data_IF_653348476745
#
_entry.id   IF_653348476745
#
_cell.length_a   1.000
_cell.length_b   1.000
_cell.length_c   1.000
_cell.angle_alpha   90.00
_cell.angle_beta   90.00
_cell.angle_gamma   90.00
#
_symmetry.space_group_name_H-M   'P 1'
#
loop_
_entity.id
_entity.type
_entity.pdbx_description
1 polymer ?
#
# COMPACT_ATOMS: atom_id res chain seq x y z
N UNK A 1 19.32 9.08 6.45
CA UNK A 1 19.72 7.88 5.59
C UNK A 1 19.71 8.32 3.92
N UNK A 2 18.43 7.56 3.58
CA UNK A 2 17.87 7.49 2.04
C UNK A 2 18.29 9.17 1.31
N UNK A 3 17.60 10.02 1.85
CA UNK A 3 17.70 11.27 1.59
C UNK A 3 19.34 12.03 1.71
N UNK A 4 20.05 11.61 2.42
CA UNK A 4 21.67 11.53 2.28
C UNK A 4 22.44 11.10 1.37
N UNK A 5 21.71 9.79 1.04
CA UNK A 5 22.27 9.32 0.03
C UNK A 5 22.07 10.22 -1.25
N UNK A 6 20.87 10.29 -1.67
CA UNK A 6 20.26 11.02 -2.71
C UNK A 6 21.20 12.30 -3.18
N UNK A 7 20.85 12.99 -1.68
CA UNK A 7 21.67 14.32 -1.67
C UNK A 7 23.42 14.48 -2.46
N UNK A 8 23.83 12.62 -1.84
CA UNK A 8 25.35 12.98 -1.89
C UNK A 8 25.91 12.64 -3.25
N UNK A 9 24.56 11.79 -4.49
CA UNK A 9 24.80 11.64 -5.92
C UNK A 9 24.02 12.47 -7.02
N UNK A 10 23.49 13.58 -6.13
CA UNK A 10 22.96 14.52 -6.86
C UNK A 10 21.27 13.66 -7.54
N UNK A 11 20.84 12.78 -6.86
CA UNK A 11 20.11 12.17 -7.09
C UNK A 11 18.47 12.91 -6.87
N UNK A 12 17.18 13.10 -7.86
CA UNK A 12 16.28 13.24 -7.05
C UNK A 12 15.23 12.50 -6.96
N UNK A 13 15.11 12.90 -5.08
CA UNK A 13 13.99 11.92 -4.89
C UNK A 13 13.02 12.30 -4.81
N UNK A 14 12.30 11.04 -5.53
CA UNK A 14 10.38 10.78 -5.72
C UNK A 14 10.00 10.14 -4.54
N UNK A 15 9.13 11.08 -3.78
CA UNK A 15 8.84 10.06 -2.58
C UNK A 15 7.10 10.28 -2.39
N UNK A 16 7.04 8.80 -2.64
CA UNK A 16 5.44 8.68 -2.99
C UNK A 16 5.04 8.32 -1.04
N UNK A 17 3.69 9.52 -0.94
CA UNK A 17 3.21 9.43 0.54
C UNK A 17 1.90 9.08 0.28
N UNK A 18 0.96 8.30 -0.53
CA UNK A 18 -0.05 8.49 -0.97
C UNK A 18 -0.84 7.24 0.24
N UNK A 19 0.06 6.92 0.57
CA UNK A 19 -0.75 6.25 1.98
C UNK A 19 -0.47 6.25 3.49
N UNK A 20 -0.40 7.73 3.66
CA UNK A 20 0.45 8.32 4.81
C UNK A 20 -0.57 8.33 5.69
N UNK A 21 -2.14 8.53 5.43
CA UNK A 21 -3.07 8.22 6.61
C UNK A 21 -3.71 7.39 6.97
N UNK A 22 -2.76 6.18 6.42
CA UNK A 22 -3.35 4.84 7.10
C UNK A 22 -2.22 4.38 8.01
N UNK A 23 -2.39 5.27 9.79
CA UNK A 23 -1.43 4.73 10.51
C UNK A 23 -1.34 4.21 11.51
N UNK A 24 -1.64 3.08 12.16
CA UNK A 24 -2.17 2.43 13.24
C UNK A 24 -1.81 3.09 14.88
N UNK A 25 -2.55 2.53 15.93
CA UNK A 25 -2.28 3.44 17.00
C UNK A 25 -1.02 2.48 17.34
N UNK A 26 -0.27 3.68 18.04
CA UNK A 26 0.87 3.55 18.77
C UNK A 26 2.30 3.68 17.70
N UNK A 27 1.96 4.04 15.97
CA UNK A 27 2.76 3.94 15.48
C UNK A 27 2.68 5.94 14.82
N UNK A 28 3.99 6.62 14.61
CA UNK A 28 3.75 7.72 13.83
C UNK A 28 4.13 7.54 12.26
N UNK A 29 3.67 8.46 11.55
CA UNK A 29 3.98 9.22 9.78
C UNK A 29 5.03 10.19 10.11
N UNK A 30 6.15 9.99 9.61
CA UNK A 30 7.57 10.79 8.65
C UNK A 30 7.15 11.31 7.82
N UNK A 31 6.44 12.54 7.35
CA UNK A 31 6.91 12.80 6.22
C UNK A 31 8.10 13.51 5.26
N UNK A 32 8.30 13.36 4.57
CA UNK A 32 10.00 13.66 3.63
C UNK A 32 9.92 15.12 4.04
N UNK A 33 9.02 15.51 4.20
CA UNK A 33 9.01 17.69 3.99
C UNK A 33 9.61 18.05 5.75
N UNK A 34 9.24 16.55 6.60
CA UNK A 34 9.66 17.28 7.70
C UNK A 34 11.19 16.99 8.04
N UNK A 35 12.42 16.43 7.01
CA UNK A 35 13.59 16.73 7.15
C UNK A 35 14.21 17.96 6.71
N UNK A 36 15.52 18.18 7.44
CA UNK A 36 16.13 19.36 7.18
C UNK A 36 15.84 19.85 5.56
N UNK A 37 15.98 21.51 5.79
CA UNK A 37 15.60 21.78 4.28
C UNK A 37 16.22 21.74 3.25
N UNK A 38 17.93 21.41 3.87
CA UNK A 38 19.10 20.86 2.53
C UNK A 38 18.44 19.38 1.82
N UNK A 39 17.65 18.90 2.08
CA UNK A 39 16.99 17.59 1.11
C UNK A 39 15.95 18.12 0.40
N UNK A 40 15.30 19.65 0.88
CA UNK A 40 14.12 19.75 -0.04
C UNK A 40 14.65 20.61 -1.55
N UNK A 41 15.80 20.44 -1.62
CA UNK A 41 16.14 20.42 -3.17
C UNK A 41 16.33 19.52 -3.77
N UNK A 42 16.21 18.53 -3.25
CA UNK A 42 16.41 17.43 -4.34
C UNK A 42 14.77 16.19 -4.15
N UNK A 43 13.67 16.77 -3.64
CA UNK A 43 12.56 16.25 -2.92
C UNK A 43 11.35 16.58 -4.35
N UNK A 44 10.45 15.35 -4.34
CA UNK A 44 9.51 15.61 -5.19
C UNK A 44 8.39 15.20 -4.68
N UNK A 45 7.67 15.91 -3.88
CA UNK A 45 6.95 14.25 -3.19
C UNK A 45 5.36 14.62 -3.61
N UNK A 46 4.69 13.47 -3.64
CA UNK A 46 3.58 12.74 -4.50
C UNK A 46 2.58 12.52 -3.09
N UNK A 47 1.22 13.32 -3.48
CA UNK A 47 0.43 12.84 -2.35
C UNK A 47 -1.07 12.81 -2.90
N UNK A 48 -1.82 12.13 -2.01
CA UNK A 48 -3.30 12.08 -2.82
C UNK A 48 -4.61 11.48 -1.85
N UNK A 49 -5.38 12.17 -2.01
CA UNK A 49 -6.43 11.65 -1.53
C UNK A 49 -7.16 10.05 -1.96
N UNK A 50 -6.48 9.66 -3.13
CA UNK A 50 -7.14 8.38 -3.96
C UNK A 50 -7.13 7.01 -3.29
N UNK A 51 -6.60 6.96 -2.34
CA UNK A 51 -5.62 5.52 -1.92
C UNK A 51 -7.00 5.85 -0.40
N UNK A 52 -6.78 6.90 0.15
CA UNK A 52 -7.14 7.27 1.58
C UNK A 52 -9.01 7.34 1.30
N UNK A 53 -9.76 8.14 0.21
CA UNK A 53 -11.15 7.92 0.40
C UNK A 53 -11.30 6.93 -1.23
N UNK A 54 -10.65 6.24 -1.62
CA UNK A 54 -11.16 5.65 -2.80
C UNK A 54 -11.53 5.85 -3.92
N UNK A 55 -10.87 6.98 -4.09
CA UNK A 55 -11.14 8.03 -5.10
C UNK A 55 -10.22 8.19 -6.51
N UNK A 56 -9.65 6.90 -6.66
CA UNK A 56 -8.47 6.65 -7.43
C UNK A 56 -8.76 7.45 -8.61
N UNK A 57 -9.46 6.03 -9.06
CA UNK A 57 -10.39 6.84 -10.49
C UNK A 57 -11.04 7.97 -11.22
N UNK A 58 -10.83 9.39 -10.09
CA UNK A 58 -10.86 10.47 -10.41
C UNK A 58 -9.14 10.78 -10.48
N UNK A 59 -8.19 10.02 -10.80
CA UNK A 59 -6.83 10.71 -10.67
C UNK A 59 -6.51 11.79 -9.90
N UNK A 60 -7.02 12.13 -8.84
CA UNK A 60 -6.38 13.30 -7.90
C UNK A 60 -4.95 13.70 -8.08
N UNK A 61 -3.92 13.97 -7.90
CA UNK A 61 -2.52 14.33 -7.51
C UNK A 61 -2.37 15.30 -6.95
N UNK A 62 -1.48 15.59 -5.91
CA UNK A 62 -0.84 16.44 -5.00
C UNK A 62 0.69 16.60 -5.72
N UNK A 63 1.70 17.26 -6.14
CA UNK A 63 3.16 17.12 -6.59
C UNK A 63 3.47 18.54 -5.75
N UNK A 64 4.05 17.94 -4.75
CA UNK A 64 4.94 19.52 -3.82
C UNK A 64 6.49 19.10 -4.71
N UNK A 65 6.92 20.05 -4.91
CA UNK A 65 8.43 20.17 -5.20
C UNK A 65 8.81 21.64 -5.10
N UNK A 66 9.67 21.84 -3.62
CA UNK A 66 10.31 22.90 -2.88
C UNK A 66 11.25 23.92 -4.28
N UNK A 67 12.05 22.69 -4.47
CA UNK A 67 12.61 23.36 -5.44
C UNK A 67 12.26 24.26 -6.32
N UNK A 68 12.46 25.70 -6.57
CA UNK A 68 12.43 25.98 -7.73
C UNK A 68 12.56 25.84 -9.30
N UNK A 69 14.02 25.71 -9.60
CA UNK A 69 14.22 25.57 -10.83
C UNK A 69 13.92 23.76 -10.92
N UNK A 70 13.56 23.23 -10.05
CA UNK A 70 13.42 21.59 -10.56
C UNK A 70 11.34 21.61 -10.80
N UNK A 71 11.17 22.30 -10.19
CA UNK A 71 9.56 22.81 -10.48
C UNK A 71 9.00 23.58 -11.61
N UNK A 72 9.85 24.48 -11.85
CA UNK A 72 9.79 24.78 -13.84
C UNK A 72 9.96 23.55 -14.64
N UNK A 73 11.15 23.00 -14.34
CA UNK A 73 11.04 21.57 -15.55
C UNK A 73 10.08 20.84 -15.35
N UNK A 74 9.21 20.63 -14.09
CA UNK A 74 8.36 19.70 -13.87
C UNK A 74 7.40 20.49 -14.80
N UNK A 75 7.03 21.82 -14.85
CA UNK A 75 5.78 22.33 -15.19
C UNK A 75 5.95 21.96 -16.74
N UNK A 76 7.23 22.65 -16.97
CA UNK A 76 7.24 22.42 -18.50
C UNK A 76 7.28 21.37 -19.35
N UNK A 77 7.09 19.95 -18.69
CA UNK A 77 7.49 19.06 -19.23
C UNK A 77 5.69 18.35 -19.68
N UNK A 78 5.13 19.08 -18.27
CA UNK A 78 3.41 18.77 -18.20
C UNK A 78 2.84 19.41 -18.97
N UNK A 79 3.06 20.75 -19.78
CA UNK A 79 2.61 21.46 -20.45
C UNK A 79 3.38 20.94 -21.74
N UNK A 80 4.30 20.60 -22.22
CA UNK A 80 4.89 19.76 -23.30
C UNK A 80 3.97 18.10 -23.75
N UNK A 81 3.25 17.62 -22.61
CA UNK A 81 2.53 16.39 -22.73
C UNK A 81 1.41 16.57 -22.67
N UNK A 82 0.58 18.15 -22.87
CA UNK A 82 -0.69 18.42 -22.76
C UNK A 82 -1.03 17.84 -21.22
N UNK A 83 -0.43 17.60 -20.31
CA UNK A 83 -1.07 17.65 -18.96
C UNK A 83 -1.26 18.41 -17.84
N UNK A 84 -1.20 19.76 -18.40
CA UNK A 84 -1.34 21.16 -17.77
C UNK A 84 -2.56 21.07 -16.91
N UNK A 85 -3.54 20.53 -17.16
CA UNK A 85 -5.00 20.36 -16.21
C UNK A 85 -5.52 19.27 -15.78
N UNK A 86 -5.73 18.82 -14.44
CA UNK A 86 -6.48 17.53 -14.00
C UNK A 86 -8.05 18.07 -14.10
N UNK A 87 -8.45 16.86 -14.38
CA UNK A 87 -10.22 16.39 -14.20
C UNK A 87 -10.53 17.13 -12.81
N UNK A 88 -11.73 17.85 -13.30
CA UNK A 88 -12.66 19.03 -12.62
C UNK A 88 -13.36 18.31 -11.25
N UNK A 89 -13.10 17.20 -11.63
CA UNK A 89 -13.87 15.96 -10.41
C UNK A 89 -12.62 15.90 -9.37
N UNK A 90 -11.64 15.65 -9.97
CA UNK A 90 -10.55 15.46 -9.31
C UNK A 90 -9.98 16.61 -8.55
N UNK A 91 -10.26 17.65 -8.67
CA UNK A 91 -9.78 18.75 -7.68
C UNK A 91 -11.37 18.97 -7.02
N UNK A 92 -12.56 18.85 -6.98
CA UNK A 92 -13.59 19.08 -6.09
C UNK A 92 -13.36 17.76 -5.39
N UNK A 93 -13.25 16.55 -5.18
CA UNK A 93 -12.49 15.49 -4.63
C UNK A 93 -11.40 15.68 -3.76
N UNK A 94 -10.91 16.08 -3.95
CA UNK A 94 -8.96 16.43 -3.22
C UNK A 94 -9.33 18.11 -2.43
N UNK A 95 -10.63 18.82 -2.27
CA UNK A 95 -11.19 19.93 -1.21
C UNK A 95 -11.35 19.23 -0.54
N UNK A 96 -12.77 18.05 -1.31
CA UNK A 96 -13.42 18.14 -0.23
C UNK A 96 -12.86 16.77 1.00
N UNK A 97 -12.44 15.85 0.37
CA UNK A 97 -12.27 15.10 1.37
C UNK A 97 -10.85 15.49 2.48
N UNK A 98 -10.12 16.76 1.73
CA UNK A 98 -9.15 17.17 2.81
C UNK A 98 -10.22 18.14 3.33
N UNK A 99 -10.75 19.07 3.18
CA UNK A 99 -11.56 19.80 4.27
C UNK A 99 -12.57 19.24 5.05
N UNK A 100 -13.18 17.86 4.92
CA UNK A 100 -14.80 17.56 5.33
C UNK A 100 -14.33 15.86 5.78
N UNK A 101 -12.96 15.44 5.24
CA UNK A 101 -13.47 13.86 5.64
C UNK A 101 -12.76 13.04 6.62
N UNK A 102 -12.27 14.08 7.38
CA UNK A 102 -11.14 13.56 8.70
C UNK A 102 -11.99 12.43 9.73
N UNK A 103 -13.07 12.56 9.96
CA UNK A 103 -13.92 12.05 10.94
C UNK A 103 -14.13 10.40 10.11
N UNK A 104 -14.40 10.43 8.68
CA UNK A 104 -14.18 9.59 8.14
C UNK A 104 -13.19 8.52 7.82
N UNK A 105 -11.93 9.12 8.10
CA UNK A 105 -10.41 8.23 7.84
C UNK A 105 -10.67 7.70 9.34
N UNK A 106 -10.32 8.63 10.21
CA UNK A 106 -10.57 8.07 11.74
C UNK A 106 -11.20 6.99 11.88
N UNK A 107 -12.24 6.81 11.34
CA UNK A 107 -13.34 5.68 11.69
C UNK A 107 -12.88 4.17 10.40
N UNK A 108 -11.97 4.63 9.43
CA UNK A 108 -12.16 3.97 8.31
C UNK A 108 -10.53 2.88 8.65
N UNK A 109 -9.26 4.11 9.47
CA UNK A 109 -8.42 3.61 9.68
C UNK A 109 -8.46 2.50 10.81
N UNK A 110 -9.40 3.24 11.70
CA UNK A 110 -10.05 1.96 12.74
C UNK A 110 -10.65 0.35 12.67
N UNK A 111 -11.18 0.90 11.54
CA UNK A 111 -11.91 -0.47 10.98
C UNK A 111 -10.90 -1.49 10.49
N UNK A 112 -9.88 -0.74 9.49
CA UNK A 112 -9.16 -1.50 9.18
C UNK A 112 -8.14 -2.52 9.44
N UNK A 113 -7.61 -1.77 10.95
CA UNK A 113 -6.90 -2.07 12.16
C UNK A 113 -7.70 -3.05 12.47
N UNK A 114 -9.02 -3.37 12.92
CA UNK A 114 -9.56 -4.52 13.40
C UNK A 114 -9.45 -5.69 12.35
N UNK A 115 -9.48 -5.46 11.17
CA UNK A 115 -9.18 -6.78 10.11
C UNK A 115 -7.91 -7.11 10.09
N UNK A 116 -7.24 -6.16 10.30
CA UNK A 116 -5.36 -6.54 10.52
C UNK A 116 -5.01 -7.71 11.38
N UNK A 117 -5.74 -7.30 12.75
CA UNK A 117 -5.82 -7.61 14.42
C UNK A 117 -6.47 -9.16 14.01
N UNK A 118 -7.58 -8.85 13.67
CA UNK A 118 -8.80 -9.96 13.08
C UNK A 118 -7.94 -11.12 12.07
N UNK A 119 -7.33 -11.09 11.11
CA UNK A 119 -5.88 -11.58 10.23
C UNK A 119 -5.08 -12.03 10.80
N UNK A 120 -4.16 -11.05 11.58
CA UNK A 120 -2.96 -11.98 12.54
C UNK A 120 -3.53 -12.76 13.12
N UNK A 121 -4.43 -12.60 14.01
CA UNK A 121 -5.20 -14.07 15.30
C UNK A 121 -5.07 -15.50 14.53
N UNK A 122 -6.19 -14.79 13.15
CA UNK A 122 -6.11 -16.17 12.31
C UNK A 122 -5.32 -16.85 11.81
N UNK A 123 -4.02 -16.39 11.42
CA UNK A 123 -2.78 -16.52 10.78
C UNK A 123 -2.61 -17.27 11.71
N UNK A 124 -1.90 -16.85 12.73
CA UNK A 124 -1.16 -17.43 13.65
C UNK A 124 -1.90 -18.74 14.28
N UNK A 125 -3.28 -18.77 14.24
CA UNK A 125 -4.53 -20.09 14.68
C UNK A 125 -4.23 -21.18 13.74
N UNK A 126 -4.29 -20.71 12.30
CA UNK A 126 -4.61 -21.86 11.50
C UNK A 126 -3.78 -21.77 10.22
N UNK A 127 -2.52 -21.17 10.21
CA UNK A 127 -1.74 -21.36 9.51
C UNK A 127 -0.02 -21.77 9.70
N UNK A 128 0.26 -22.71 10.30
CA UNK A 128 1.36 -22.74 11.79
C UNK A 128 2.38 -22.51 10.86
N UNK A 129 2.60 -22.93 9.51
CA UNK A 129 3.99 -22.46 8.73
C UNK A 129 4.02 -20.82 7.81
N UNK A 130 2.83 -20.14 8.43
CA UNK A 130 2.90 -19.29 7.51
C UNK A 130 2.95 -17.78 8.80
N UNK A 131 3.79 -16.97 7.95
CA UNK A 131 3.87 -15.87 8.91
C UNK A 131 3.45 -14.57 8.40
N UNK A 132 2.42 -13.56 9.38
CA UNK A 132 1.99 -12.40 8.82
C UNK A 132 3.13 -11.48 9.06
N UNK A 133 3.63 -10.55 8.45
CA UNK A 133 4.31 -9.23 8.45
C UNK A 133 3.15 -8.12 9.48
N UNK A 134 3.62 -8.11 10.43
CA UNK A 134 2.57 -6.97 11.19
C UNK A 134 2.76 -5.32 11.02
N UNK A 135 1.78 -5.21 10.09
CA UNK A 135 2.25 -3.81 9.45
C UNK A 135 1.61 -2.47 10.75
N UNK A 136 2.95 -1.62 10.87
CA UNK A 136 2.47 -0.05 11.09
C UNK A 136 1.26 0.66 10.77
N UNK A 137 1.04 0.23 9.38
CA UNK A 137 -0.09 1.08 8.74
C UNK A 137 -0.59 0.22 7.54
N UNK A 138 -1.27 1.08 6.93
CA UNK A 138 -1.67 0.70 5.63
C UNK A 138 -2.61 -0.38 5.40
N UNK A 139 -3.15 -0.68 4.47
CA UNK A 139 -4.41 -1.72 4.25
C UNK A 139 -3.91 -2.87 3.99
N UNK A 140 -2.62 -3.01 3.35
CA UNK A 140 -1.82 -3.98 2.60
C UNK A 140 -0.93 -4.38 3.19
N UNK A 141 -1.36 -6.23 3.31
CA UNK A 141 -0.80 -7.71 4.40
C UNK A 141 -0.10 -8.20 3.82
N UNK A 142 1.24 -8.56 4.50
CA UNK A 142 2.32 -9.01 3.51
C UNK A 142 2.59 -10.84 4.18
N UNK A 143 2.05 -11.29 3.84
CA UNK A 143 1.47 -13.16 4.42
C UNK A 143 2.93 -13.87 3.84
N UNK A 144 3.92 -14.39 4.69
CA UNK A 144 4.98 -14.93 4.41
C UNK A 144 5.07 -17.14 3.90
N UNK A 145 4.33 -17.23 3.08
CA UNK A 145 3.81 -18.88 3.06
C UNK A 145 5.35 -19.66 3.04
N UNK A 146 6.76 -19.22 3.13
CA UNK A 146 7.66 -20.16 2.80
C UNK A 146 8.22 -21.45 3.35
N UNK A 147 7.37 -21.14 4.85
CA UNK A 147 7.08 -22.50 5.84
C UNK A 147 6.82 -23.60 5.32
N UNK A 148 6.02 -23.42 4.47
CA UNK A 148 5.15 -24.78 3.47
C UNK A 148 6.16 -25.53 2.61
N UNK A 149 7.20 -24.77 2.10
CA UNK A 149 7.90 -25.07 0.90
C UNK A 149 7.32 -25.54 -0.50
N UNK A 150 6.45 -24.75 -0.77
CA UNK A 150 6.04 -24.35 -2.23
C UNK A 150 7.04 -24.14 -3.17
N UNK A 151 6.37 -24.28 -4.05
CA UNK A 151 6.98 -23.59 -5.74
C UNK A 151 6.15 -22.61 -5.54
N UNK A 152 6.61 -21.33 -6.09
CA UNK A 152 6.00 -19.72 -6.74
C UNK A 152 4.28 -20.52 -7.58
N UNK A 153 5.23 -21.29 -8.58
CA UNK A 153 3.50 -21.97 -9.29
C UNK A 153 2.35 -23.24 -8.60
N UNK A 154 2.85 -23.50 -7.40
CA UNK A 154 2.53 -24.03 -6.53
C UNK A 154 1.71 -23.29 -5.70
N UNK A 155 2.07 -22.06 -5.02
CA UNK A 155 1.16 -20.97 -4.38
C UNK A 155 0.51 -20.30 -5.05
N UNK A 156 0.83 -19.71 -6.87
CA UNK A 156 -0.63 -19.47 -7.13
C UNK A 156 -1.46 -20.06 -7.55
N UNK A 157 -1.59 -21.29 -7.66
CA UNK A 157 -2.40 -22.56 -8.21
C UNK A 157 -3.27 -22.75 -6.93
N UNK A 158 -2.40 -22.20 -6.00
CA UNK A 158 -3.63 -22.81 -4.25
C UNK A 158 -3.93 -21.50 -3.63
N UNK A 159 -3.73 -20.48 -4.45
CA UNK A 159 -4.63 -19.10 -4.39
C UNK A 159 -5.55 -19.02 -5.06
N UNK A 160 -5.28 -18.85 -6.95
CA UNK A 160 -6.13 -18.79 -7.65
C UNK A 160 -6.83 -20.22 -8.04
N UNK A 161 -6.78 -21.06 -7.85
CA UNK A 161 -7.55 -22.20 -7.99
C UNK A 161 -8.05 -23.18 -7.59
N UNK A 162 -7.13 -23.45 -6.15
CA UNK A 162 -7.93 -24.03 -5.24
C UNK A 162 -8.36 -23.10 -4.05
N UNK A 163 -8.03 -21.61 -3.45
CA UNK A 163 -9.08 -20.64 -2.22
C UNK A 163 -9.79 -20.10 -2.99
N UNK A 164 -9.75 -20.04 -4.32
CA UNK A 164 -10.37 -18.67 -5.52
C UNK A 164 -10.04 -17.17 -4.59
N UNK A 165 -8.46 -17.14 -4.87
CA UNK A 165 -8.53 -16.02 -4.28
C UNK A 165 -7.32 -15.11 -4.96
N UNK A 166 -7.49 -13.92 -5.23
CA UNK A 166 -6.78 -12.79 -6.65
C UNK A 166 -6.17 -12.21 -5.85
N UNK A 167 -5.25 -12.77 -5.30
CA UNK A 167 -4.41 -11.57 -3.93
C UNK A 167 -2.79 -11.07 -5.48
N UNK A 168 -2.14 -10.45 -4.81
CA UNK A 168 -0.88 -9.75 -5.33
C UNK A 168 0.48 -10.55 -4.79
N UNK A 169 0.62 -11.70 -5.68
CA UNK A 169 1.61 -12.42 -5.70
C UNK A 169 2.62 -11.92 -5.89
N UNK A 170 4.04 -11.99 -4.77
CA UNK A 170 5.06 -12.07 -4.39
C UNK A 170 5.90 -11.59 -5.41
N UNK A 171 6.09 -12.64 -6.00
CA UNK A 171 6.53 -12.64 -7.27
C UNK A 171 7.24 -11.49 -8.01
N UNK A 172 5.90 -10.61 -8.33
CA UNK A 172 5.52 -9.22 -9.25
C UNK A 172 6.71 -8.38 -8.60
N UNK A 173 7.04 -8.32 -7.07
CA UNK A 173 8.05 -7.46 -5.86
C UNK A 173 9.20 -7.74 -6.33
N UNK A 174 9.53 -9.03 -6.73
CA UNK A 174 11.18 -9.72 -6.71
C UNK A 174 10.94 -11.09 -6.52
N UNK A 175 12.36 -12.03 -6.98
CA UNK A 175 12.23 -13.05 -6.94
C UNK A 175 11.99 -13.58 -5.08
N UNK A 176 12.93 -12.49 -4.47
CA UNK A 176 13.59 -12.69 -3.03
C UNK A 176 11.72 -12.58 -2.23
N UNK A 177 10.62 -12.17 -2.76
CA UNK A 177 9.00 -12.57 -2.27
C UNK A 177 8.37 -13.43 -2.84
N UNK A 178 8.67 -14.05 -3.58
CA UNK A 178 7.83 -15.00 -4.64
C UNK A 178 7.44 -16.43 -3.71
N UNK A 179 7.59 -16.24 -2.39
CA UNK A 179 7.02 -16.99 -1.35
C UNK A 179 5.37 -16.33 -0.29
N UNK A 180 5.43 -15.15 -0.91
CA UNK A 180 4.67 -14.08 -0.34
C UNK A 180 3.38 -13.94 -0.75
N UNK A 181 2.14 -13.45 -0.50
CA UNK A 181 1.26 -13.16 -1.02
C UNK A 181 0.50 -11.87 0.11
N UNK A 182 0.18 -10.88 -0.74
CA UNK A 182 0.11 -9.57 -0.60
C UNK A 182 -1.76 -9.27 -0.26
N UNK A 183 -2.23 -9.62 0.93
CA UNK A 183 -4.09 -9.17 1.07
C UNK A 183 -4.12 -7.54 1.12
N UNK A 184 -5.09 -7.42 0.77
CA UNK A 184 -5.92 -6.18 0.64
C UNK A 184 -6.91 -6.53 1.79
N UNK A 185 -6.98 -5.86 3.06
CA UNK A 185 -7.52 -5.97 3.57
C UNK A 185 -9.07 -4.72 4.15
N UNK A 186 -8.99 -3.77 3.33
CA UNK A 186 -9.78 -2.95 3.38
C UNK A 186 -11.31 -3.05 2.02
N UNK A 187 -11.81 -4.12 3.28
CA UNK A 187 -13.03 -4.04 2.96
C UNK A 187 -14.08 -5.04 3.80
N UNK A 188 -15.25 -5.52 3.50
CA UNK A 188 -16.38 -5.56 5.09
C UNK A 188 -15.51 -6.84 5.42
N UNK A 189 -15.75 -7.08 6.80
CA UNK A 189 -15.10 -8.10 7.91
C UNK A 189 -15.15 -9.31 7.20
N UNK A 190 -16.54 -9.41 6.89
CA UNK A 190 -16.98 -10.93 6.20
C UNK A 190 -16.71 -11.20 5.04
N UNK A 191 -15.60 -10.34 4.60
CA UNK A 191 -15.02 -10.50 2.58
C UNK A 191 -13.55 -11.43 3.16
N UNK A 192 -12.74 -10.97 4.64
CA UNK A 192 -11.67 -11.09 4.90
C UNK A 192 -11.92 -12.33 5.59
N UNK A 193 -12.92 -12.59 6.46
CA UNK A 193 -13.29 -14.25 6.82
C UNK A 193 -13.57 -15.54 6.00
N UNK A 194 -14.28 -14.65 5.24
CA UNK A 194 -14.72 -15.60 4.26
C UNK A 194 -13.18 -16.51 3.36
N UNK A 195 -12.48 -14.93 2.66
CA UNK A 195 -11.31 -15.33 2.11
C UNK A 195 -10.47 -16.43 2.93
N UNK A 196 -9.87 -15.89 4.56
CA UNK A 196 -9.09 -16.83 5.12
C UNK A 196 -9.93 -18.44 5.05
N UNK A 197 -11.24 -18.05 5.37
CA UNK A 197 -12.00 -19.67 5.51
C UNK A 197 -11.42 -20.47 4.23
N UNK A 198 -11.62 -20.13 3.23
CA UNK A 198 -11.22 -20.63 1.67
C UNK A 198 -10.09 -20.58 1.23
N UNK A 199 -8.89 -19.86 2.26
CA UNK A 199 -7.79 -20.80 1.57
C UNK A 199 -7.30 -21.56 2.92
N UNK A 200 -7.71 -21.82 3.89
CA UNK A 200 -7.77 -22.54 5.27
C UNK A 200 -8.01 -24.01 4.33
N UNK A 201 -9.30 -24.32 4.23
CA UNK A 201 -10.03 -25.45 3.49
C UNK A 201 -9.34 -25.73 2.00
N UNK A 202 -8.75 -24.88 1.35
CA UNK A 202 -7.48 -24.82 0.11
C UNK A 202 -6.07 -25.47 0.35
N UNK A 203 -5.56 -25.36 1.77
CA UNK A 203 -4.70 -25.37 2.33
C UNK A 203 -4.32 -26.76 3.20
N UNK A 204 -5.56 -27.26 3.61
CA UNK A 204 -5.65 -28.53 4.36
C UNK A 204 -5.72 -29.41 3.30
N UNK A 205 -6.42 -29.65 2.39
CA UNK A 205 -6.82 -30.59 1.01
C UNK A 205 -5.60 -30.23 0.53
N UNK A 206 -4.70 -29.14 -0.08
CA UNK A 206 -3.64 -29.55 -0.75
C UNK A 206 -2.51 -30.21 -0.03
N UNK A 207 -2.35 -30.26 1.27
CA UNK A 207 -1.54 -30.82 2.15
C UNK A 207 -2.18 -32.30 2.61
N UNK A 208 -3.17 -32.87 2.56
CA UNK A 208 -3.76 -34.33 2.36
C UNK A 208 -3.39 -35.01 1.69
N UNK A 209 -3.30 -34.11 0.04
CA UNK A 209 -2.87 -34.62 -0.91
C UNK A 209 -1.58 -35.22 -1.40
N UNK A 210 -0.70 -34.83 -0.94
CA UNK A 210 1.19 -34.72 -0.67
C UNK A 210 1.28 -35.89 0.56
#
# INVERSE_FOLDING_TARGET
>A
KVAEICLKYNVIWMVDEMHCDFIFPGHEFTSCMNLDKKFHEIIALYSSPGKTFNVAGLQPANIIIPNEELRKKYQWANTQAAYSQGSLMGQLAVKVCYTKGADWVDELVEYIYENVKYMSRYVKENFPKAKMVEPEGTYLVWVDFSGYGFSNEELEHLMLEEAKLWLDSGIIFGPETAQFERFNVACPRVTVEQALTQLKNALDKHLAEK
#
